data_IF_217519737479
#
_entry.id   IF_217519737479
#
_cell.length_a   1.000
_cell.length_b   1.000
_cell.length_c   1.000
_cell.angle_alpha   90.00
_cell.angle_beta   90.00
_cell.angle_gamma   90.00
#
_symmetry.space_group_name_H-M   'P 1'
#
loop_
_entity.id
_entity.type
_entity.pdbx_description
1 polymer ?
#
# COMPACT_ATOMS: atom_id res chain seq x y z
N UNK A 1 -14.90 0.86 30.00
CA UNK A 1 -14.28 0.20 28.92
C UNK A 1 -13.37 0.75 28.37
N UNK A 2 -12.03 0.35 28.45
CA UNK A 2 -11.27 1.56 27.56
C UNK A 2 -11.09 0.96 26.39
N UNK A 3 -11.54 1.66 25.17
CA UNK A 3 -11.02 1.27 23.81
C UNK A 3 -9.28 0.77 23.90
N UNK A 4 -9.26 -0.58 23.56
CA UNK A 4 -8.27 -1.32 22.72
C UNK A 4 -8.20 -0.49 21.45
N UNK A 5 -7.20 0.74 20.87
CA UNK A 5 -7.13 1.06 19.97
C UNK A 5 -5.71 0.17 19.29
N UNK A 6 -5.70 -0.31 18.60
CA UNK A 6 -4.60 -1.26 18.01
C UNK A 6 -3.59 -0.11 17.65
N UNK A 7 -2.62 -0.06 18.21
CA UNK A 7 -1.62 1.44 17.53
C UNK A 7 -1.25 1.15 16.16
N UNK A 8 -1.73 1.67 15.01
CA UNK A 8 -1.10 1.60 13.77
C UNK A 8 0.41 1.59 13.76
N UNK A 9 1.15 1.28 12.41
CA UNK A 9 2.59 1.68 12.43
C UNK A 9 2.73 2.93 12.02
N UNK A 10 2.35 4.13 12.12
CA UNK A 10 3.34 5.43 12.07
C UNK A 10 3.71 5.98 12.47
N UNK A 11 5.31 5.25 12.98
CA UNK A 11 6.51 5.69 13.20
C UNK A 11 7.59 5.44 12.21
N UNK A 12 8.47 6.33 12.24
CA UNK A 12 9.83 5.81 11.38
C UNK A 12 10.22 4.38 12.11
N UNK A 13 10.50 3.67 10.86
CA UNK A 13 11.18 2.33 10.92
C UNK A 13 12.63 2.38 9.98
N UNK A 14 13.14 1.80 10.07
CA UNK A 14 14.76 1.48 10.05
C UNK A 14 15.34 0.68 9.99
N UNK A 15 15.27 -0.55 9.32
CA UNK A 15 14.72 -1.19 7.88
C UNK A 15 13.26 -1.05 8.18
N UNK A 16 12.80 0.10 6.73
CA UNK A 16 11.20 -0.45 6.81
C UNK A 16 10.69 -1.45 5.99
N UNK A 17 9.34 -1.36 6.71
CA UNK A 17 8.55 -3.07 6.58
C UNK A 17 7.12 -2.93 6.09
N UNK A 18 6.69 -3.73 5.06
CA UNK A 18 5.33 -3.48 4.86
C UNK A 18 4.34 -3.51 5.89
N UNK A 19 3.68 -2.80 5.59
CA UNK A 19 2.73 -2.21 7.09
C UNK A 19 2.79 -0.93 7.71
N UNK A 20 3.98 -0.15 7.65
CA UNK A 20 4.44 0.88 7.91
C UNK A 20 4.36 1.88 7.05
N UNK A 21 3.62 3.31 7.57
CA UNK A 21 3.31 4.59 6.99
C UNK A 21 4.48 4.91 6.14
N UNK A 22 3.72 5.16 4.78
CA UNK A 22 5.05 5.99 3.66
C UNK A 22 4.06 7.24 2.93
N UNK A 23 4.40 7.61 2.69
CA UNK A 23 3.87 8.86 1.32
C UNK A 23 4.51 9.51 0.41
N UNK A 24 4.08 10.10 -0.65
CA UNK A 24 4.62 11.06 -1.41
C UNK A 24 4.76 12.31 -1.03
N UNK A 25 5.74 12.78 -0.64
CA UNK A 25 6.00 14.04 0.27
C UNK A 25 4.69 15.47 0.21
N UNK A 26 3.80 15.14 -1.00
CA UNK A 26 2.62 16.28 -1.15
C UNK A 26 1.94 15.86 -0.30
N UNK A 27 1.55 14.19 0.22
CA UNK A 27 -0.07 13.71 0.30
C UNK A 27 0.18 13.47 2.40
N UNK A 28 -0.97 13.01 2.63
CA UNK A 28 -1.17 12.85 4.11
C UNK A 28 0.19 11.48 4.39
N UNK A 29 -0.92 9.89 4.26
CA UNK A 29 -0.29 9.09 4.46
C UNK A 29 -0.71 7.71 3.66
N UNK A 30 0.07 6.68 3.74
CA UNK A 30 -0.53 5.55 3.41
C UNK A 30 0.36 4.02 4.01
N UNK A 31 0.29 2.92 3.25
CA UNK A 31 0.79 2.14 3.92
C UNK A 31 1.71 1.36 2.74
N UNK A 32 2.96 1.30 3.08
CA UNK A 32 3.93 0.71 2.33
C UNK A 32 3.76 -1.31 2.47
N UNK A 33 3.02 -1.37 0.77
CA UNK A 33 2.61 -2.37 1.32
C UNK A 33 3.40 -4.06 1.03
N UNK A 34 4.25 -3.74 -0.13
CA UNK A 34 5.50 -4.99 0.30
C UNK A 34 7.01 -4.49 -0.90
N UNK A 35 8.14 -4.87 -0.70
CA UNK A 35 8.69 -4.92 -1.81
C UNK A 35 8.83 -6.10 -2.89
N UNK A 36 9.28 -5.89 -3.92
CA UNK A 36 8.88 -6.32 -5.35
C UNK A 36 9.98 -6.12 -6.33
N UNK A 37 10.72 -7.43 -6.72
CA UNK A 37 11.39 -7.49 -8.14
C UNK A 37 10.57 -7.03 -9.25
N UNK A 38 11.82 -6.37 -10.12
CA UNK A 38 11.34 -6.34 -11.78
C UNK A 38 12.32 -7.51 -12.09
N UNK A 39 11.30 -8.19 -13.12
CA UNK A 39 11.66 -9.91 -13.33
C UNK A 39 13.02 -9.46 -13.89
N UNK A 40 13.47 -8.63 -15.24
CA UNK A 40 14.38 -8.20 -16.08
C UNK A 40 15.34 -7.45 -15.25
N UNK A 41 15.24 -6.47 -14.85
CA UNK A 41 16.17 -5.75 -14.02
C UNK A 41 17.12 -6.71 -12.65
N UNK A 42 16.24 -7.18 -12.14
CA UNK A 42 16.22 -7.63 -10.82
C UNK A 42 16.10 -6.88 -9.67
N UNK A 43 16.15 -5.35 -10.18
CA UNK A 43 16.03 -4.31 -8.92
C UNK A 43 14.96 -4.53 -7.79
N UNK A 44 15.03 -4.03 -7.20
CA UNK A 44 14.18 -3.90 -5.67
C UNK A 44 13.33 -2.69 -5.77
N UNK A 45 11.96 -2.88 -5.80
CA UNK A 45 11.08 -1.69 -5.30
C UNK A 45 10.38 -1.81 -4.24
N UNK A 46 9.96 -0.37 -3.68
CA UNK A 46 8.69 -0.53 -2.68
C UNK A 46 7.20 -0.43 -4.06
N UNK A 47 6.39 -1.20 -3.01
CA UNK A 47 5.16 -1.22 -4.22
C UNK A 47 4.17 -1.05 -3.15
N UNK A 48 3.40 0.31 -3.15
CA UNK A 48 1.88 0.74 -3.13
C UNK A 48 0.83 1.73 -3.75
N UNK A 49 -0.27 2.23 -3.49
CA UNK A 49 -0.98 2.26 -4.68
C UNK A 49 -0.06 4.00 -4.67
N UNK A 50 -1.07 3.99 -5.94
CA UNK A 50 -0.54 5.20 -6.63
C UNK A 50 -1.07 6.54 -6.09
N UNK A 51 -2.00 6.25 -5.40
CA UNK A 51 -3.06 7.60 -4.68
C UNK A 51 -1.54 8.06 -3.37
N UNK A 52 -1.18 7.05 -2.99
CA UNK A 52 -0.02 6.52 -2.08
C UNK A 52 1.08 7.57 -2.33
N UNK A 53 2.01 6.33 -3.31
CA UNK A 53 3.74 7.07 -4.08
C UNK A 53 3.21 7.94 -5.26
N UNK A 54 2.31 8.19 -5.87
CA UNK A 54 2.35 9.31 -6.99
C UNK A 54 1.09 10.19 -7.00
N UNK A 55 0.10 10.60 -5.83
CA UNK A 55 0.06 11.60 -5.71
C UNK A 55 -1.30 11.72 -6.51
N UNK A 56 -2.18 10.24 -6.29
CA UNK A 56 -3.29 10.41 -7.69
C UNK A 56 -2.73 11.03 -9.39
N UNK A 57 -1.63 10.50 -9.62
CA UNK A 57 -1.50 11.39 -11.08
C UNK A 57 -0.57 12.47 -10.80
N UNK A 58 -0.72 13.19 -9.74
CA UNK A 58 0.08 14.33 -9.55
C UNK A 58 1.18 14.72 -9.61
N UNK A 59 2.09 13.22 -8.87
CA UNK A 59 3.64 13.29 -9.05
C UNK A 59 4.31 12.87 -10.09
N UNK A 60 5.69 13.71 -10.14
CA UNK A 60 6.33 13.38 -11.32
C UNK A 60 7.83 12.19 -10.82
N UNK A 61 8.41 11.30 -11.94
CA UNK A 61 9.19 10.47 -11.56
C UNK A 61 10.32 10.98 -10.83
N UNK A 62 11.03 10.33 -10.20
CA UNK A 62 12.31 10.77 -9.46
C UNK A 62 11.52 11.52 -7.93
N UNK A 63 10.28 12.29 -7.38
CA UNK A 63 9.30 12.79 -6.71
C UNK A 63 9.80 12.16 -5.17
N UNK A 64 10.13 12.62 -3.91
CA UNK A 64 10.58 11.87 -2.43
C UNK A 64 9.38 10.64 -2.39
N UNK A 65 9.95 9.75 -1.46
CA UNK A 65 9.03 9.18 -1.16
C UNK A 65 9.02 8.97 0.95
N UNK A 66 8.50 9.54 1.60
CA UNK A 66 8.55 9.83 3.09
C UNK A 66 8.27 8.51 3.66
N UNK A 67 8.86 8.13 4.83
CA UNK A 67 8.99 7.31 5.65
C UNK A 67 9.40 7.37 7.40
N UNK A 68 8.36 7.79 8.06
CA UNK A 68 6.60 7.44 7.65
C UNK A 68 6.91 8.84 6.71
N UNK A 69 5.23 8.73 6.29
CA UNK A 69 4.32 9.87 5.52
C UNK A 69 4.48 11.15 6.15
N UNK A 70 4.20 11.97 5.30
CA UNK A 70 4.10 13.62 6.11
C UNK A 70 2.98 13.51 7.52
N UNK A 71 2.16 12.91 7.02
CA UNK A 71 0.99 13.51 8.40
C UNK A 71 1.57 12.49 9.63
N UNK A 72 2.30 11.92 9.41
CA UNK A 72 3.12 11.22 10.65
C UNK A 72 4.57 11.67 11.16
N UNK A 73 4.65 12.61 10.87
CA UNK A 73 5.77 13.94 11.03
C UNK A 73 6.97 13.62 10.08
N UNK A 74 6.93 12.46 9.25
CA UNK A 74 7.87 12.78 8.03
C UNK A 74 8.14 13.97 7.64
N UNK A 75 9.43 14.15 7.39
CA UNK A 75 10.50 15.36 6.86
C UNK A 75 11.14 15.06 5.82
N UNK A 76 11.36 15.99 4.69
CA UNK A 76 12.06 16.01 3.98
C UNK A 76 13.33 17.11 4.61
N UNK A 77 14.60 16.79 4.22
CA UNK A 77 15.38 15.15 3.56
C UNK A 77 15.23 14.05 4.79
N UNK A 78 15.16 14.43 6.11
CA UNK A 78 15.87 13.45 6.89
C UNK A 78 15.17 11.89 6.54
N UNK A 79 13.81 12.10 6.39
CA UNK A 79 12.71 10.81 5.80
C UNK A 79 12.81 10.59 4.87
N UNK A 80 13.50 11.01 3.98
CA UNK A 80 12.99 10.30 2.47
C UNK A 80 13.64 9.05 2.82
N UNK A 81 12.64 8.11 1.97
CA UNK A 81 13.38 6.50 2.09
C UNK A 81 13.47 5.81 0.45
N UNK A 82 12.94 6.79 -0.10
CA UNK A 82 13.20 6.46 -1.96
C UNK A 82 12.61 7.06 -3.15
N UNK A 83 12.71 7.46 -4.51
CA UNK A 83 11.64 8.00 -5.19
C UNK A 83 11.14 7.54 -5.80
N UNK A 84 10.06 7.91 -6.55
CA UNK A 84 8.79 7.55 -7.08
C UNK A 84 9.59 7.04 -9.01
N UNK A 85 9.09 5.86 -9.01
CA UNK A 85 9.90 5.11 -9.96
C UNK A 85 8.94 5.20 -11.74
N UNK A 86 7.81 4.83 -11.01
CA UNK A 86 6.58 4.59 -11.82
C UNK A 86 4.97 3.93 -11.64
N UNK A 87 4.26 4.45 -11.83
CA UNK A 87 2.91 4.01 -11.40
C UNK A 87 1.56 3.51 -12.71
N UNK A 88 0.83 3.54 -12.42
CA UNK A 88 -0.62 2.51 -13.09
C UNK A 88 -0.97 3.73 -13.15
N UNK A 89 -1.52 4.89 -14.16
CA UNK A 89 -2.27 5.77 -14.36
C UNK A 89 -3.54 5.46 -13.80
N UNK A 90 -3.98 6.54 -13.03
CA UNK A 90 -5.94 6.13 -12.59
C UNK A 90 -6.28 7.17 -13.69
N UNK A 91 -7.59 6.92 -14.44
CA UNK A 91 -8.20 7.10 -15.32
C UNK A 91 -9.56 7.61 -14.81
N UNK A 92 -10.28 8.71 -14.81
CA UNK A 92 -11.16 9.17 -14.44
C UNK A 92 -12.55 9.14 -14.98
N UNK A 93 -13.62 9.68 -14.64
CA UNK A 93 -14.82 9.37 -15.72
C UNK A 93 -15.48 8.46 -16.22
N UNK A 94 -15.42 8.10 -17.43
CA UNK A 94 -15.69 6.94 -17.89
C UNK A 94 -15.37 5.60 -18.34
N UNK A 95 -13.78 5.90 -17.83
CA UNK A 95 -12.98 5.13 -18.43
C UNK A 95 -12.75 3.66 -17.25
N UNK A 96 -12.07 2.77 -17.18
CA UNK A 96 -12.42 1.72 -16.52
C UNK A 96 -10.31 1.60 -16.29
N UNK A 97 -10.58 1.75 -14.76
CA UNK A 97 -9.23 1.16 -13.84
C UNK A 97 -9.47 -0.63 -13.77
N UNK A 98 -8.30 -1.20 -13.31
CA UNK A 98 -7.80 -2.68 -12.83
C UNK A 98 -7.32 -2.66 -11.47
N UNK A 99 -6.29 -1.56 -11.29
CA UNK A 99 -5.28 -1.69 -10.24
C UNK A 99 -5.21 -0.03 -9.95
N UNK A 100 -4.42 0.30 -8.84
CA UNK A 100 -4.49 1.30 -8.21
C UNK A 100 -3.22 1.20 -7.66
N UNK A 101 -2.01 1.30 -8.49
CA UNK A 101 -0.36 0.73 -7.77
C UNK A 101 0.74 1.66 -8.59
N UNK A 102 1.64 1.75 -7.59
CA UNK A 102 2.49 2.33 -8.08
C UNK A 102 4.27 1.96 -7.43
N UNK A 103 5.29 2.25 -7.88
CA UNK A 103 6.65 1.58 -7.07
C UNK A 103 7.64 2.94 -6.97
N UNK A 104 8.04 2.79 -5.63
CA UNK A 104 9.34 3.82 -5.46
C UNK A 104 10.65 3.21 -5.34
N UNK A 105 11.55 3.07 -5.84
CA UNK A 105 12.93 2.86 -5.73
C UNK A 105 13.49 3.34 -4.51
N UNK A 106 13.85 2.24 -3.69
CA UNK A 106 14.44 2.58 -2.50
C UNK A 106 16.31 3.69 -2.45
N UNK A 107 15.97 4.72 -2.09
CA UNK A 107 17.74 5.40 -1.91
C UNK A 107 18.38 4.25 -1.47
N UNK A 108 18.31 3.41 -0.74
CA UNK A 108 19.41 2.37 -0.03
C UNK A 108 18.52 1.09 -0.12
N UNK A 109 19.03 0.08 -0.13
CA UNK A 109 17.73 -1.24 0.01
C UNK A 109 18.39 -1.61 1.48
N UNK A 110 19.37 -1.49 2.56
CA UNK A 110 19.61 -1.42 3.90
C UNK A 110 18.23 -0.48 4.34
N UNK A 111 17.53 0.52 3.84
CA UNK A 111 16.74 1.17 4.52
C UNK A 111 14.68 -0.01 4.74
N UNK A 112 15.10 -1.13 3.62
CA UNK A 112 14.02 -1.89 3.45
C UNK A 112 14.39 -3.53 4.07
N UNK A 113 13.08 -3.95 4.15
CA UNK A 113 13.06 -5.25 4.46
C UNK A 113 12.13 -5.88 4.11
N UNK A 114 11.70 -7.18 3.69
CA UNK A 114 10.67 -7.61 2.78
C UNK A 114 9.71 -8.47 3.59
N UNK A 115 9.94 -8.24 4.60
CA UNK A 115 8.78 -8.54 5.86
C UNK A 115 7.88 -7.36 6.06
N UNK A 116 6.56 -8.38 6.74
CA UNK A 116 5.53 -7.26 6.76
C UNK A 116 5.10 -7.15 8.24
N UNK A 117 5.10 -6.57 8.95
CA UNK A 117 4.96 -6.25 10.10
C UNK A 117 3.82 -6.98 10.52
N UNK A 118 4.02 -7.81 12.24
CA UNK A 118 2.90 -8.70 12.60
C UNK A 118 2.82 -9.99 11.60
N UNK A 119 3.21 -9.78 10.46
CA UNK A 119 2.79 -10.93 9.61
C UNK A 119 4.08 -11.62 9.00
N UNK A 120 5.25 -10.96 8.65
CA UNK A 120 6.49 -11.47 8.16
C UNK A 120 6.48 -11.82 7.08
N UNK A 121 7.59 -12.78 6.19
CA UNK A 121 7.80 -12.65 4.84
C UNK A 121 6.82 -13.06 4.17
N UNK A 122 6.08 -12.19 3.01
CA UNK A 122 5.18 -13.15 2.04
C UNK A 122 5.90 -14.70 1.25
N UNK A 123 5.19 -15.52 1.45
CA UNK A 123 5.62 -16.78 0.79
C UNK A 123 5.31 -16.89 -0.38
N UNK A 124 4.72 -16.14 -0.81
CA UNK A 124 4.41 -16.54 -2.47
C UNK A 124 2.94 -15.52 -3.33
N UNK A 125 1.98 -16.20 -4.00
CA UNK A 125 1.30 -15.46 -4.72
C UNK A 125 -0.11 -16.50 -4.80
N UNK A 126 -1.10 -15.95 -4.94
CA UNK A 126 -2.03 -16.91 -5.18
C UNK A 126 -3.56 -16.46 -5.48
N UNK A 127 -4.67 -16.99 -6.33
CA UNK A 127 -5.60 -16.57 -7.12
C UNK A 127 -7.22 -16.22 -6.01
N UNK A 128 -7.40 -15.29 -5.61
CA UNK A 128 -8.75 -14.88 -4.70
C UNK A 128 -9.94 -15.98 -4.42
N UNK A 129 -10.05 -16.63 -3.66
CA UNK A 129 -11.60 -17.24 -3.94
C UNK A 129 -12.50 -16.76 -2.89
N UNK A 130 -13.79 -17.03 -3.09
CA UNK A 130 -14.92 -16.58 -2.11
C UNK A 130 -14.73 -17.01 -0.88
N UNK A 131 -14.87 -16.19 0.30
CA UNK A 131 -15.40 -16.74 1.54
C UNK A 131 -13.89 -16.72 1.99
N UNK A 132 -12.66 -17.16 1.80
CA UNK A 132 -10.87 -17.11 1.80
C UNK A 132 -11.20 -16.16 3.20
N UNK A 133 -10.36 -16.65 3.99
CA UNK A 133 -9.87 -15.79 5.20
C UNK A 133 -8.18 -15.08 4.47
N UNK A 134 -8.48 -13.98 4.94
CA UNK A 134 -7.41 -12.65 4.38
C UNK A 134 -6.72 -12.31 5.77
N UNK A 135 -5.70 -11.65 5.75
CA UNK A 135 -5.34 -10.40 6.78
C UNK A 135 -4.33 -9.54 5.92
N UNK A 136 -4.12 -8.68 6.78
CA UNK A 136 -3.14 -7.46 6.35
C UNK A 136 -2.66 -6.84 7.06
N UNK A 137 -1.49 -5.80 7.20
CA UNK A 137 -1.05 -5.24 8.10
C UNK A 137 -1.07 -3.43 7.39
N UNK A 138 -1.48 -2.45 8.06
CA UNK A 138 -1.64 -1.44 7.66
C UNK A 138 -1.38 -0.29 8.75
N UNK A 139 -0.95 0.88 8.30
CA UNK A 139 -0.58 2.03 8.91
C UNK A 139 -1.35 2.47 10.37
N UNK A 140 -2.58 2.35 9.89
CA UNK A 140 -3.86 2.48 10.70
C UNK A 140 -4.68 1.61 11.79
N UNK A 141 -5.07 0.68 11.02
CA UNK A 141 -5.65 -0.21 11.99
C UNK A 141 -4.69 -1.64 12.02
N UNK A 142 -3.40 -1.63 11.89
CA UNK A 142 -2.35 -2.77 12.44
C UNK A 142 -2.67 -3.85 11.52
N UNK A 143 -2.32 -4.90 12.06
CA UNK A 143 -2.79 -6.44 11.67
C UNK A 143 -4.22 -6.56 11.91
N UNK A 144 -5.35 -7.36 10.92
CA UNK A 144 -6.29 -7.05 10.89
C UNK A 144 -6.85 -8.55 9.95
N UNK A 145 -7.50 -9.32 10.40
CA UNK A 145 -8.28 -10.24 9.41
C UNK A 145 -9.18 -10.72 8.89
N UNK A 146 -9.81 -10.90 7.42
CA UNK A 146 -11.31 -10.57 7.16
C UNK A 146 -11.70 -11.81 6.13
N UNK A 147 -12.52 -11.76 5.61
CA UNK A 147 -12.80 -12.69 4.16
C UNK A 147 -13.23 -11.81 2.96
N UNK A 148 -13.04 -12.90 1.92
CA UNK A 148 -13.45 -12.65 0.81
C UNK A 148 -15.31 -12.45 -0.02
N UNK A 149 -16.10 -11.43 0.27
CA UNK A 149 -17.01 -11.33 -0.28
C UNK A 149 -17.35 -11.44 -1.56
N UNK A 150 -16.65 -11.24 -2.24
CA UNK A 150 -16.73 -10.70 -3.81
C UNK A 150 -15.16 -10.74 -4.51
N UNK A 151 -15.10 -11.41 -5.62
CA UNK A 151 -13.93 -11.37 -6.28
C UNK A 151 -13.90 -10.56 -7.87
N UNK A 152 -15.12 -10.23 -8.05
CA UNK A 152 -15.31 -9.32 -9.28
C UNK A 152 -15.68 -8.14 -9.36
N UNK A 153 -16.06 -8.01 -8.50
CA UNK A 153 -17.01 -6.29 -8.43
C UNK A 153 -16.53 -4.84 -9.11
N UNK A 154 -17.28 -4.36 -9.32
CA UNK A 154 -17.20 -3.06 -10.02
C UNK A 154 -17.46 -2.22 -8.99
N UNK A 155 -16.77 -1.29 -8.71
CA UNK A 155 -16.67 0.00 -7.69
C UNK A 155 -16.57 1.36 -8.31
N UNK A 156 -16.92 2.19 -7.58
CA UNK A 156 -16.50 3.50 -7.78
C UNK A 156 -15.95 3.86 -6.56
N UNK A 157 -14.99 4.64 -6.96
CA UNK A 157 -13.62 5.07 -6.28
C UNK A 157 -13.60 6.77 -5.95
N UNK A 158 -13.84 7.63 -4.86
CA UNK A 158 -13.89 8.81 -4.75
C UNK A 158 -12.61 9.72 -4.35
N UNK A 159 -11.59 10.46 -5.55
CA UNK A 159 -10.41 10.76 -5.51
C UNK A 159 -10.61 12.55 -5.25
N UNK A 160 -10.87 13.17 -3.91
CA UNK A 160 -11.31 14.34 -3.58
C UNK A 160 -12.36 14.94 -4.45
N UNK A 161 -12.50 15.50 -5.85
CA UNK A 161 -13.52 16.16 -7.03
C UNK A 161 -13.75 14.78 -7.84
N UNK A 162 -12.51 14.11 -8.07
CA UNK A 162 -13.22 13.03 -9.54
C UNK A 162 -13.35 11.28 -8.57
N UNK A 163 -14.22 10.97 -9.92
CA UNK A 163 -14.39 9.45 -9.18
C UNK A 163 -13.40 8.90 -10.55
N UNK A 164 -13.14 7.58 -10.29
CA UNK A 164 -12.75 6.62 -10.86
C UNK A 164 -13.12 5.08 -11.13
N UNK A 165 -13.78 4.43 -11.86
CA UNK A 165 -14.48 3.20 -11.90
C UNK A 165 -13.61 2.19 -12.20
N UNK A 166 -13.61 1.36 -10.68
CA UNK A 166 -12.55 -0.09 -11.03
C UNK A 166 -13.59 -0.76 -11.31
N UNK A 167 -13.12 -1.95 -11.63
CA UNK A 167 -13.68 -3.69 -12.82
C UNK A 167 -12.72 -5.13 -11.88
N UNK A 168 -13.47 -5.67 -11.67
CA UNK A 168 -12.70 -7.02 -11.03
C UNK A 168 -11.83 -6.85 -9.80
N UNK A 169 -12.41 -6.10 -8.69
CA UNK A 169 -11.92 -5.96 -7.44
C UNK A 169 -12.25 -6.74 -6.54
N UNK A 170 -11.67 -7.25 -5.85
CA UNK A 170 -11.23 -8.27 -4.27
C UNK A 170 -12.35 -7.49 -3.31
N UNK A 171 -13.52 -7.57 -3.18
CA UNK A 171 -14.61 -7.24 -1.72
C UNK A 171 -14.26 -7.79 -0.66
N UNK A 172 -13.93 -7.79 0.63
CA UNK A 172 -13.95 -8.29 1.71
C UNK A 172 -14.59 -7.46 2.81
N UNK A 173 -14.76 -8.34 3.99
CA UNK A 173 -15.40 -7.96 5.40
C UNK A 173 -14.49 -6.50 5.22
N UNK A 174 -15.28 -6.05 6.16
CA UNK A 174 -14.15 -4.22 6.88
C UNK A 174 -12.65 -4.65 7.18
N UNK A 175 -11.75 -4.48 6.87
CA UNK A 175 -10.36 -4.68 7.63
C UNK A 175 -9.28 -3.57 7.36
N UNK A 176 -9.95 -2.37 7.08
CA UNK A 176 -8.87 -1.45 6.73
C UNK A 176 -9.89 -0.22 7.09
N UNK A 177 -9.18 1.01 7.33
CA UNK A 177 -9.93 2.55 7.50
C UNK A 177 -8.49 3.43 6.50
N UNK A 178 -8.99 4.71 6.47
CA UNK A 178 -8.35 5.91 6.01
C UNK A 178 -6.71 5.53 6.04
N UNK A 179 -5.78 5.83 5.54
CA UNK A 179 -4.29 5.32 5.85
C UNK A 179 -3.43 3.92 5.91
N UNK A 180 -4.50 2.93 5.30
CA UNK A 180 -4.27 1.12 5.01
C UNK A 180 -4.05 1.12 3.77
N UNK A 181 -4.65 2.41 2.93
CA UNK A 181 -4.20 2.38 1.58
C UNK A 181 -2.45 1.48 1.18
N UNK A 182 -2.74 1.01 0.25
CA UNK A 182 -1.17 -0.05 0.19
C UNK A 182 -0.76 -1.21 0.61
N UNK A 183 -1.62 -1.46 1.67
CA UNK A 183 -1.72 -2.79 2.42
C UNK A 183 -1.52 -4.04 1.90
N UNK A 184 -0.34 -4.78 1.87
CA UNK A 184 -0.47 -6.10 1.03
C UNK A 184 -1.45 -7.25 1.45
N UNK A 185 -2.35 -7.48 1.30
CA UNK A 185 -3.27 -8.53 1.61
C UNK A 185 -2.97 -9.47 1.18
N UNK A 186 -3.04 -10.52 1.97
CA UNK A 186 -2.54 -12.12 1.63
C UNK A 186 -3.68 -12.97 2.45
N UNK A 187 -3.39 -13.95 2.20
CA UNK A 187 -4.03 -15.25 2.92
C UNK A 187 -3.39 -15.78 4.52
N UNK A 188 -3.99 -16.53 5.28
CA UNK A 188 -3.48 -17.02 6.06
C UNK A 188 -2.39 -17.87 6.54
N UNK A 189 -1.49 -18.22 5.15
CA UNK A 189 -0.55 -18.52 4.20
C UNK A 189 0.80 -18.03 3.94
N UNK A 190 0.54 -16.33 4.25
CA UNK A 190 1.12 -15.37 3.66
C UNK A 190 1.32 -15.28 2.10
N UNK A 191 0.60 -15.78 1.71
CA UNK A 191 1.06 -15.44 0.06
C UNK A 191 -0.17 -14.14 -0.35
N UNK A 192 0.43 -13.86 -1.12
CA UNK A 192 -0.69 -12.33 -1.46
C UNK A 192 -1.61 -12.86 -2.73
N UNK A 193 -2.46 -11.78 -2.45
CA UNK A 193 -3.90 -12.20 -3.89
C UNK A 193 -4.09 -10.86 -4.45
#
# INVERSE_FOLDING_TARGET
MGKITALGFSGRYRPALGGASIGHYKITAGTLGCLVKDKTTQKTFILSNNHVLANSNKAQKGDSILQPGSYDGGKMPKDVIGYLERWVEIKFAKEVNFVDAALAKPRSIKLVKPEIIEIGLPSGVRQANLRMLIQKSGRTTGHTIGRIKDISATIKVNYDKKIALFRNQILTTNISQGGDSGSLVMDMKKRAI
#
